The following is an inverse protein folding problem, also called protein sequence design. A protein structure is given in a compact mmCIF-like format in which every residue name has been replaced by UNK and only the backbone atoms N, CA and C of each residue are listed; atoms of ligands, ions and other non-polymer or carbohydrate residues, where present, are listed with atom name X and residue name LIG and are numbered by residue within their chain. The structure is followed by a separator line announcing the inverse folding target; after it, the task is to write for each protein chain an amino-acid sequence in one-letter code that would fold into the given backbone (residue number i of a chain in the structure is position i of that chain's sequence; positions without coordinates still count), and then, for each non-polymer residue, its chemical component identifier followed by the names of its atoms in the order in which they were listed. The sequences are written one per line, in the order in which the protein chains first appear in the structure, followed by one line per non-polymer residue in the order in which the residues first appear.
data_IF_799609802050
#
_entry.id   IF_799609802050
#
_cell.length_a   1.000
_cell.length_b   1.000
_cell.length_c   1.000
_cell.angle_alpha   90.00
_cell.angle_beta   90.00
_cell.angle_gamma   90.00
#
_symmetry.space_group_name_H-M   'P 1'
#
loop_
_entity.id
_entity.type
_entity.pdbx_description
1 polymer ?
#
# COMPACT_ATOMS: atom_id res chain seq x y z
N UNK A 1 7.55 -7.37 8.64
CA UNK A 1 6.64 -8.81 9.02
C UNK A 1 6.77 -9.48 10.14
N UNK A 2 8.25 -10.04 10.54
CA UNK A 2 8.58 -11.13 11.68
C UNK A 2 8.22 -10.56 12.75
N UNK A 3 8.41 -9.06 13.05
CA UNK A 3 8.18 -8.08 14.02
C UNK A 3 7.50 -8.31 14.69
N UNK A 4 6.32 -7.85 13.49
CA UNK A 4 4.46 -7.78 13.95
C UNK A 4 3.90 -9.26 13.80
N UNK A 5 4.66 -10.47 13.39
CA UNK A 5 4.00 -11.62 13.41
C UNK A 5 4.42 -12.30 14.97
N UNK A 6 5.73 -11.84 15.41
CA UNK A 6 5.72 -12.37 17.18
C UNK A 6 5.17 -11.59 17.65
N UNK A 7 4.51 -10.11 17.51
CA UNK A 7 4.12 -8.93 18.66
C UNK A 7 2.59 -9.53 18.77
N UNK A 8 1.87 -10.15 17.32
CA UNK A 8 0.29 -10.57 17.56
C UNK A 8 0.64 -11.92 18.05
N UNK A 9 1.09 -12.95 17.95
CA UNK A 9 1.30 -14.20 18.68
C UNK A 9 1.66 -13.90 20.04
N UNK A 10 2.37 -13.08 20.40
CA UNK A 10 2.25 -12.60 21.56
C UNK A 10 1.09 -12.05 22.17
N UNK A 11 0.76 -11.20 21.33
CA UNK A 11 -1.08 -10.36 22.29
C UNK A 11 -2.32 -11.29 22.31
N UNK A 12 -2.15 -12.12 21.23
CA UNK A 12 -3.46 -13.09 21.23
C UNK A 12 -2.80 -14.13 20.45
N UNK A 13 -2.73 -15.40 21.62
CA UNK A 13 -1.81 -16.75 22.05
C UNK A 13 -2.96 -17.87 21.23
N UNK A 14 -4.35 -17.04 21.75
CA UNK A 14 -5.32 -18.65 21.08
C UNK A 14 -5.40 -18.43 19.68
N UNK A 15 -5.35 -17.70 19.02
CA UNK A 15 -5.40 -17.34 17.59
C UNK A 15 -4.70 -17.84 16.65
N UNK A 16 -5.20 -19.01 16.05
CA UNK A 16 -4.46 -19.43 14.76
C UNK A 16 -3.43 -18.10 13.59
N UNK A 17 -2.27 -17.82 13.55
CA UNK A 17 -1.67 -16.73 13.06
C UNK A 17 -0.97 -17.55 11.64
N UNK A 18 -1.41 -17.15 10.33
CA UNK A 18 -0.73 -17.39 9.30
C UNK A 18 -0.32 -16.20 8.83
N UNK A 19 0.91 -16.67 8.24
CA UNK A 19 2.08 -15.46 7.18
C UNK A 19 1.85 -15.84 5.96
N UNK A 20 1.57 -14.81 5.39
CA UNK A 20 1.50 -14.49 3.54
C UNK A 20 2.06 -13.63 3.07
N UNK A 21 3.50 -13.97 2.98
CA UNK A 21 4.55 -13.29 2.21
C UNK A 21 5.22 -14.50 1.44
N UNK A 22 6.22 -13.43 0.54
CA UNK A 22 7.05 -14.06 -0.31
C UNK A 22 7.74 -15.25 0.05
N UNK A 23 8.65 -14.94 0.83
CA UNK A 23 9.26 -15.93 2.21
C UNK A 23 8.30 -17.58 3.31
N UNK A 24 7.02 -16.57 3.55
CA UNK A 24 6.40 -18.11 3.45
C UNK A 24 5.63 -18.62 2.92
N UNK A 25 5.14 -18.16 1.42
CA UNK A 25 4.39 -19.11 0.70
C UNK A 25 4.91 -19.36 -0.61
N UNK A 26 5.92 -20.53 -0.72
CA UNK A 26 7.05 -20.69 -1.81
C UNK A 26 6.21 -20.82 -3.64
N UNK A 27 5.00 -21.27 -2.88
CA UNK A 27 4.20 -22.05 -4.39
C UNK A 27 2.76 -21.87 -4.08
N UNK A 28 2.62 -22.09 -5.35
CA UNK A 28 0.85 -21.94 -5.52
C UNK A 28 -0.13 -23.17 -4.83
N UNK A 29 0.61 -24.25 -4.41
CA UNK A 29 -0.01 -25.66 -3.90
C UNK A 29 -0.63 -24.77 -2.49
N UNK A 30 0.92 -24.30 -1.76
CA UNK A 30 0.79 -23.94 -0.39
C UNK A 30 -0.17 -22.77 -0.10
N UNK A 31 -0.53 -21.86 -1.29
CA UNK A 31 -1.43 -21.00 -1.20
C UNK A 31 -2.75 -21.06 -1.16
N UNK A 32 -3.28 -22.95 -1.84
CA UNK A 32 -4.22 -23.69 -1.98
C UNK A 32 -4.52 -24.09 -0.72
N UNK A 33 -3.58 -24.47 0.00
CA UNK A 33 -3.71 -24.75 0.90
C UNK A 33 -3.89 -24.24 1.84
N UNK A 34 -3.77 -23.15 2.48
CA UNK A 34 -4.19 -21.93 3.02
C UNK A 34 -5.78 -21.51 2.89
N UNK A 35 -5.91 -21.48 1.73
CA UNK A 35 -6.88 -20.90 1.27
C UNK A 35 -7.82 -21.66 1.81
N UNK A 36 -8.06 -23.35 1.50
CA UNK A 36 -8.73 -23.85 1.77
C UNK A 36 -9.17 -24.05 3.76
N UNK A 37 -7.82 -24.23 4.32
CA UNK A 37 -7.79 -23.82 5.52
C UNK A 37 -8.90 -23.02 6.34
N UNK A 38 -8.75 -21.57 5.96
CA UNK A 38 -9.29 -20.37 5.89
C UNK A 38 -10.77 -20.13 5.54
N UNK A 39 -10.87 -20.93 4.45
CA UNK A 39 -12.28 -21.04 3.83
C UNK A 39 -12.87 -22.23 4.92
N UNK A 40 -12.51 -23.02 6.12
CA UNK A 40 -13.33 -23.63 6.35
C UNK A 40 -14.32 -23.04 7.56
N UNK A 41 -13.64 -21.60 7.58
CA UNK A 41 -14.60 -20.54 8.19
C UNK A 41 -14.02 -20.28 10.10
N UNK A 42 -12.87 -21.56 10.36
CA UNK A 42 -12.47 -21.24 11.55
C UNK A 42 -11.29 -19.83 12.04
N UNK A 43 -11.78 -19.08 13.00
CA UNK A 43 -11.24 -18.04 13.33
C UNK A 43 -9.73 -18.09 13.57
N UNK A 44 -9.05 -17.33 12.50
CA UNK A 44 -7.67 -17.28 12.31
C UNK A 44 -7.11 -15.71 12.30
N UNK A 45 -6.02 -15.27 12.20
CA UNK A 45 -5.45 -14.67 11.70
C UNK A 45 -4.29 -14.59 10.76
N UNK A 46 -4.85 -13.78 9.59
CA UNK A 46 -3.78 -13.92 8.35
C UNK A 46 -3.20 -12.21 8.30
N UNK A 47 -1.49 -12.59 8.06
CA UNK A 47 -0.60 -11.15 8.12
C UNK A 47 0.01 -11.68 7.01
N UNK A 48 -0.37 -10.24 6.24
CA UNK A 48 0.51 -10.24 5.22
C UNK A 48 0.69 -8.87 4.37
N UNK A 49 1.67 -9.08 3.13
CA UNK A 49 2.20 -7.89 2.41
C UNK A 49 0.58 -7.62 1.47
N UNK A 50 1.22 -6.78 0.59
CA UNK A 50 0.00 -6.55 -0.74
C UNK A 50 -0.44 -7.91 -1.30
N UNK A 51 -0.05 -9.08 -1.00
CA UNK A 51 -0.01 -10.43 -1.57
C UNK A 51 -1.68 -10.76 -0.80
N UNK A 52 -1.89 -10.62 0.23
CA UNK A 52 -3.44 -10.96 0.19
C UNK A 52 -4.84 -10.01 -0.18
N UNK A 53 -3.96 -8.52 -0.87
CA UNK A 53 -5.15 -7.97 -1.69
C UNK A 53 -5.23 -8.03 -2.48
N UNK A 54 -4.59 -9.18 -3.24
CA UNK A 54 -4.29 -9.48 -4.99
C UNK A 54 -5.36 -10.62 -4.87
N UNK A 55 -6.32 -10.65 -5.61
CA UNK A 55 -6.60 -11.76 -6.26
C UNK A 55 -7.10 -13.06 -5.66
N UNK A 56 -7.40 -13.15 -4.24
CA UNK A 56 -7.75 -14.15 -3.37
C UNK A 56 -8.73 -13.29 -2.51
N UNK A 57 -9.88 -14.73 -2.67
CA UNK A 57 -11.48 -14.32 -2.31
C UNK A 57 -11.06 -14.75 -0.13
N UNK A 58 -11.27 -13.96 0.33
CA UNK A 58 -11.97 -14.15 1.81
C UNK A 58 -13.17 -14.15 2.20
N UNK A 59 -14.38 -14.48 2.44
CA UNK A 59 -15.39 -14.44 2.26
C UNK A 59 -15.82 -14.30 3.74
N UNK A 60 -15.33 -14.53 4.77
CA UNK A 60 -15.48 -14.52 5.93
C UNK A 60 -14.90 -13.12 7.05
N UNK A 61 -14.26 -12.32 6.76
CA UNK A 61 -13.08 -11.25 6.70
C UNK A 61 -14.01 -10.63 7.49
N UNK A 62 -13.86 -10.38 9.02
CA UNK A 62 -14.75 -9.61 10.05
C UNK A 62 -13.60 -8.32 10.50
N UNK A 63 -12.27 -8.42 10.28
CA UNK A 63 -11.52 -7.36 10.60
C UNK A 63 -10.49 -7.20 9.53
N UNK A 64 -10.31 -6.20 9.06
CA UNK A 64 -8.69 -5.92 8.58
C UNK A 64 -8.16 -4.44 9.23
N UNK A 65 -6.80 -4.88 9.46
CA UNK A 65 -5.56 -4.05 10.41
C UNK A 65 -5.21 -3.42 9.06
N UNK A 66 -4.80 -2.21 8.46
CA UNK A 66 -3.65 -1.62 7.66
C UNK A 66 -2.42 -1.10 8.77
N UNK A 67 -1.31 -2.05 9.05
CA UNK A 67 -0.36 -1.35 9.69
C UNK A 67 0.69 -0.74 8.88
N UNK A 68 1.30 0.96 9.49
CA UNK A 68 2.01 1.77 8.97
C UNK A 68 1.71 1.97 7.86
N UNK A 69 0.17 3.11 8.00
CA UNK A 69 -0.11 3.97 6.51
C UNK A 69 1.09 5.11 6.38
N UNK A 70 1.95 5.24 6.99
CA UNK A 70 2.46 6.34 6.69
C UNK A 70 3.71 5.75 5.73
N UNK A 71 4.39 5.07 5.87
CA UNK A 71 4.82 4.52 4.73
C UNK A 71 4.48 4.61 3.05
N UNK A 72 3.06 4.67 2.93
CA UNK A 72 2.81 4.94 1.84
C UNK A 72 2.68 6.63 1.66
N UNK A 73 2.24 6.83 2.78
CA UNK A 73 1.48 8.53 2.84
C UNK A 73 2.86 9.35 2.36
N UNK A 74 3.94 9.33 2.98
CA UNK A 74 5.06 9.66 3.02
C UNK A 74 6.40 9.10 2.29
N UNK A 75 5.91 8.56 1.15
CA UNK A 75 6.73 7.47 0.21
C UNK A 75 7.43 8.29 -0.93
N UNK A 76 7.54 9.78 -1.24
CA UNK A 76 8.12 10.52 -1.89
C UNK A 76 7.91 9.86 -3.06
N UNK A 77 7.16 9.40 -3.41
CA UNK A 77 6.73 8.80 -4.87
C UNK A 77 5.46 9.57 -5.65
N UNK A 78 5.26 9.84 -6.63
CA UNK A 78 3.96 10.31 -7.26
C UNK A 78 2.76 9.68 -7.12
N UNK A 79 3.09 8.17 -6.86
CA UNK A 79 1.93 7.56 -6.51
C UNK A 79 1.72 7.16 -5.33
N UNK A 80 2.47 7.44 -4.18
CA UNK A 80 2.31 6.37 -3.46
C UNK A 80 0.89 7.28 -2.58
N UNK A 81 -0.10 8.57 -2.54
CA UNK A 81 -1.30 8.78 -2.24
C UNK A 81 -2.07 7.88 -3.03
N UNK A 82 -1.67 7.47 -4.32
CA UNK A 82 -2.80 6.96 -5.17
C UNK A 82 -2.52 5.41 -4.60
N UNK A 83 -1.48 4.89 -4.62
CA UNK A 83 -1.57 3.36 -4.03
C UNK A 83 -2.05 3.19 -2.65
N UNK A 84 -1.91 4.47 -1.73
CA UNK A 84 -2.40 4.56 -0.23
C UNK A 84 -4.32 3.75 -0.55
N UNK A 85 -4.72 4.80 -1.12
CA UNK A 85 -6.03 5.18 -1.57
C UNK A 85 -6.83 4.06 -2.32
N UNK A 86 -6.07 3.58 -3.26
CA UNK A 86 -6.21 2.33 -3.77
C UNK A 86 -6.03 1.45 -3.07
N UNK A 87 -4.93 0.40 -2.16
CA UNK A 87 -5.05 -0.06 -1.05
C UNK A 87 -6.05 -0.31 -0.14
N UNK A 88 -6.38 1.19 0.27
CA UNK A 88 -7.31 1.23 1.54
C UNK A 88 -8.95 0.69 0.65
N UNK A 89 -9.15 1.37 -0.30
CA UNK A 89 -10.53 0.72 -0.81
C UNK A 89 -10.49 -0.67 -1.28
N UNK A 90 -9.15 -1.16 -1.03
CA UNK A 90 -9.21 -2.68 -1.53
C UNK A 90 -9.75 -3.27 -0.77
N UNK A 91 -9.16 -2.78 0.67
CA UNK A 91 -9.02 -4.11 1.81
C UNK A 91 -10.16 -3.32 1.87
N UNK A 92 -10.94 -1.92 2.49
CA UNK A 92 -12.24 -1.81 3.04
C UNK A 92 -13.22 -2.67 2.58
N UNK A 93 -12.94 -2.99 0.95
CA UNK A 93 -14.15 -3.34 -0.02
C UNK A 93 -14.09 -5.02 0.57
N UNK A 94 -13.18 -5.61 1.47
CA UNK A 94 -12.60 -7.33 1.51
C UNK A 94 -13.70 -7.56 3.01
N UNK A 95 -13.86 -6.32 3.96
CA UNK A 95 -14.18 -6.31 5.08
C UNK A 95 -15.87 -6.44 5.22
N UNK A 96 -16.34 -7.47 5.72
CA UNK A 96 -17.93 -7.36 5.63
C UNK A 96 -18.96 -7.91 5.16
N UNK A 97 -18.28 -8.65 4.29
CA UNK A 97 -19.13 -9.48 2.92
C UNK A 97 -19.90 -10.76 4.21
N UNK A 98 -21.24 -11.32 3.29
CA UNK A 98 -22.16 -12.39 3.89
C UNK A 98 -23.18 -11.52 4.74
N UNK A 99 -23.49 -10.11 4.64
CA UNK A 99 -23.97 -10.20 5.64
C UNK A 99 -24.26 -9.09 6.90
N UNK A 100 -22.76 -8.98 6.79
CA UNK A 100 -22.07 -8.75 8.13
C UNK A 100 -21.54 -7.83 8.54
N UNK A 101 -21.36 -6.30 8.98
CA UNK A 101 -20.68 -5.22 9.14
C UNK A 101 -19.09 -5.80 9.30
N UNK A 102 -18.11 -5.26 8.28
CA UNK A 102 -16.86 -5.34 8.75
C UNK A 102 -16.25 -4.50 9.12
N UNK A 103 -14.99 -4.51 10.19
CA UNK A 103 -14.44 -3.03 10.55
C UNK A 103 -12.82 -3.21 9.61
N UNK A 104 -12.10 -1.85 9.76
CA UNK A 104 -11.05 -1.79 9.17
C UNK A 104 -10.51 -0.83 10.33
N UNK A 105 -9.03 -1.06 10.73
CA UNK A 105 -8.33 -0.24 11.42
C UNK A 105 -7.05 0.49 10.95
N UNK A 106 -6.46 1.35 10.67
CA UNK A 106 -5.64 2.42 9.92
C UNK A 106 -4.80 2.60 11.49
N UNK A 107 -3.22 2.19 11.33
CA UNK A 107 -2.31 2.98 12.36
C UNK A 107 -1.84 3.81 11.22
N UNK A 108 -1.62 4.96 11.87
CA UNK A 108 -1.14 6.02 11.31
C UNK A 108 -0.71 6.71 12.37
N UNK A 109 0.62 7.55 12.40
CA UNK A 109 0.80 8.87 13.57
C UNK A 109 0.06 10.32 12.77
N UNK A 110 -0.28 9.89 11.18
CA UNK A 110 -0.96 11.47 11.31
C UNK A 110 -2.51 11.04 10.93
N UNK A 111 -2.95 10.72 12.12
CA UNK A 111 -4.63 9.81 12.05
C UNK A 111 -6.04 11.13 10.94
N UNK A 112 -5.14 12.61 11.32
CA UNK A 112 -5.93 13.81 10.75
C UNK A 112 -5.27 14.13 9.21
N UNK A 113 -4.51 13.66 8.56
CA UNK A 113 -4.27 13.57 7.53
C UNK A 113 -5.34 13.97 6.40
N UNK A 114 -5.34 14.88 5.60
CA UNK A 114 -6.77 14.91 5.07
C UNK A 114 -6.88 13.95 4.35
N UNK A 115 -6.08 13.27 3.27
CA UNK A 115 -5.86 12.28 2.22
C UNK A 115 -6.75 11.49 3.37
N UNK A 116 -6.53 10.91 4.04
CA UNK A 116 -7.22 9.80 5.41
C UNK A 116 -8.57 9.75 5.79
N UNK A 117 -8.41 11.23 6.45
CA UNK A 117 -9.74 11.35 6.16
C UNK A 117 -10.96 11.42 4.96
N UNK A 118 -10.03 11.61 3.66
CA UNK A 118 -10.75 11.56 2.42
C UNK A 118 -11.14 10.21 2.12
N UNK A 119 -10.33 9.21 2.13
CA UNK A 119 -10.69 7.70 2.07
C UNK A 119 -11.45 7.28 3.09
N UNK A 120 -11.36 7.32 3.88
CA UNK A 120 -12.62 7.17 4.78
C UNK A 120 -14.13 7.75 4.87
N UNK A 121 -14.32 8.93 4.46
CA UNK A 121 -15.43 9.73 3.97
C UNK A 121 -15.94 9.58 3.15
N UNK A 122 -15.19 9.50 1.80
CA UNK A 122 -15.52 9.89 0.81
C UNK A 122 -15.40 8.55 -0.51
N UNK A 123 -16.08 8.16 -1.14
CA UNK A 123 -16.22 7.43 -2.77
C UNK A 123 -15.01 7.48 -3.20
N UNK A 124 -13.88 6.16 -3.31
CA UNK A 124 -13.00 6.36 -4.06
C UNK A 124 -12.77 7.64 -5.79
N UNK A 125 -14.25 7.52 -6.38
CA UNK A 125 -14.12 8.30 -7.16
C UNK A 125 -13.75 9.79 -7.09
N UNK A 126 -14.37 10.28 -5.73
CA UNK A 126 -14.08 11.40 -5.21
C UNK A 126 -12.64 12.10 -5.24
N UNK A 127 -11.64 10.91 -4.43
CA UNK A 127 -10.69 11.25 -3.73
C UNK A 127 -9.85 11.16 -4.91
N UNK A 128 -9.77 10.17 -6.04
CA UNK A 128 -8.77 10.09 -7.02
C UNK A 128 -9.44 11.33 -8.05
N UNK A 129 -10.38 11.82 -7.80
CA UNK A 129 -10.77 13.61 -8.74
C UNK A 129 -9.94 14.58 -8.02
N UNK A 130 -10.12 14.16 -6.82
CA UNK A 130 -9.47 15.56 -6.05
C UNK A 130 -7.51 15.17 -6.47
N UNK A 131 -7.24 13.97 -6.23
CA UNK A 131 -5.35 13.67 -6.52
C UNK A 131 -5.55 13.95 -7.86
N UNK A 132 -5.99 14.23 -8.55
CA UNK A 132 -6.02 14.45 -10.43
C UNK A 132 -5.93 15.64 -10.17
N UNK A 133 -6.82 16.59 -9.57
CA UNK A 133 -6.44 18.03 -9.62
C UNK A 133 -5.37 18.66 -9.17
N UNK A 134 -4.94 17.94 -7.82
CA UNK A 134 -3.83 18.81 -7.34
C UNK A 134 -2.96 18.04 -8.66
N UNK A 135 -2.54 17.06 -9.01
CA UNK A 135 -1.48 16.85 -10.11
C UNK A 135 -1.61 18.10 -11.31
N UNK A 136 -3.22 18.32 -11.72
CA UNK A 136 -3.15 19.35 -12.63
C UNK A 136 -2.37 20.63 -12.04
N UNK A 137 -2.77 20.96 -11.26
CA UNK A 137 -2.24 22.35 -10.14
C UNK A 137 -0.67 22.41 -10.49
N UNK A 138 -0.25 20.98 -10.30
CA UNK A 138 1.78 20.86 -10.51
C UNK A 138 2.27 20.68 -11.50
N UNK A 139 1.23 20.50 -12.65
CA UNK A 139 2.12 20.59 -13.77
C UNK A 139 2.64 18.87 -14.11
N UNK A 140 1.93 18.10 -12.85
CA UNK A 140 2.32 16.03 -13.11
C UNK A 140 1.77 15.65 -13.92
N UNK A 141 2.20 14.51 -14.18
CA UNK A 141 1.36 13.37 -15.22
C UNK A 141 0.14 12.53 -14.28
N UNK A 142 -0.95 12.18 -15.20
CA UNK A 142 -1.18 12.60 -16.27
C UNK A 142 -1.45 13.86 -17.47
N UNK A 143 -1.07 14.64 -16.44
CA UNK A 143 -1.48 16.27 -17.37
C UNK A 143 -0.12 16.98 -17.85
N UNK A 144 0.84 16.40 -17.25
CA UNK A 144 2.18 16.89 -17.28
C UNK A 144 3.08 15.85 -17.60
N UNK A 145 4.29 15.86 -18.37
CA UNK A 145 5.23 14.80 -18.19
C UNK A 145 6.43 15.20 -16.77
N UNK A 146 7.23 13.82 -16.93
CA UNK A 146 7.66 14.37 -15.34
C UNK A 146 8.73 13.00 -16.05
N UNK A 147 10.52 13.64 -16.12
CA UNK A 147 11.28 12.18 -16.27
C UNK A 147 12.27 12.16 -14.95
N UNK A 148 12.21 11.35 -14.09
CA UNK A 148 13.09 11.05 -13.05
C UNK A 148 14.68 10.32 -13.15
N UNK A 149 15.74 10.98 -13.32
CA UNK A 149 16.70 10.64 -13.85
C UNK A 149 17.75 10.22 -12.17
N UNK A 150 17.95 9.40 -12.13
CA UNK A 150 19.11 8.61 -10.39
C UNK A 150 20.11 8.24 -11.36
N UNK A 151 21.29 9.09 -10.37
CA UNK A 151 22.83 8.38 -10.51
C UNK A 151 23.40 8.34 -9.80
N UNK A 152 24.09 6.78 -9.21
CA UNK A 152 24.80 6.49 -8.28
C UNK A 152 26.40 6.40 -8.58
N UNK A 153 27.60 6.78 -7.75
CA UNK A 153 28.56 6.19 -8.79
C UNK A 153 29.29 6.18 -6.96
N UNK A 154 30.06 5.11 -6.73
CA UNK A 154 31.47 4.22 -5.80
C UNK A 154 31.93 5.61 -5.38
N UNK A 155 32.18 7.11 -6.39
CA UNK A 155 33.02 8.34 -6.00
C UNK A 155 32.15 9.67 -5.82
N UNK A 156 32.51 10.18 -4.58
CA UNK A 156 31.94 11.02 -3.79
C UNK A 156 31.84 11.77 -4.85
N UNK A 157 30.60 12.54 -5.27
CA UNK A 157 30.41 13.63 -6.03
C UNK A 157 30.34 13.86 -7.74
N UNK A 158 30.42 12.23 -8.49
CA UNK A 158 30.52 12.12 -9.55
C UNK A 158 29.11 11.91 -9.96
N UNK A 159 28.01 11.50 -9.31
CA UNK A 159 26.55 11.35 -9.46
C UNK A 159 25.92 12.98 -9.65
N UNK A 160 26.45 13.46 -8.89
CA UNK A 160 25.81 15.38 -8.82
C UNK A 160 26.27 15.41 -10.19
N UNK A 161 27.43 15.59 -10.22
CA UNK A 161 28.61 16.35 -11.52
C UNK A 161 27.16 15.87 -13.07
N UNK A 162 27.39 14.65 -12.92
CA UNK A 162 26.67 13.62 -14.29
C UNK A 162 25.10 14.69 -14.26
N UNK A 163 24.90 14.42 -12.95
CA UNK A 163 23.06 15.00 -12.91
C UNK A 163 23.37 16.30 -13.07
N UNK A 164 24.31 17.80 -13.08
CA UNK A 164 24.29 18.80 -13.07
C UNK A 164 24.56 19.13 -14.67
N UNK A 165 25.29 18.32 -15.39
CA UNK A 165 25.88 17.79 -16.20
C UNK A 165 24.23 17.71 -17.54
N UNK A 166 23.76 16.72 -17.39
CA UNK A 166 22.60 16.72 -17.94
C UNK A 166 21.09 17.34 -17.86
N UNK A 167 21.06 17.61 -16.56
CA UNK A 167 19.98 19.65 -16.63
C UNK A 167 20.51 20.03 -17.33
N UNK A 168 22.05 20.69 -17.31
CA UNK A 168 22.25 21.86 -18.19
C UNK A 168 22.02 21.02 -20.05
N UNK A 169 22.02 20.04 -20.31
CA UNK A 169 21.57 19.80 -21.60
C UNK A 169 20.06 20.20 -22.02
N UNK A 170 19.71 19.55 -20.68
CA UNK A 170 18.23 19.69 -21.08
C UNK A 170 17.51 20.52 -21.20
N UNK A 171 17.97 21.94 -20.29
CA UNK A 171 17.59 22.99 -20.34
C UNK A 171 17.92 23.60 -21.51
N UNK A 172 19.38 23.30 -22.52
CA UNK A 172 19.08 23.42 -23.40
C UNK A 172 19.34 23.25 -24.77
N UNK A 173 17.86 22.05 -24.97
CA UNK A 173 17.15 21.05 -25.62
C UNK A 173 16.03 21.57 -25.98
N UNK A 174 15.69 21.77 -24.64
CA UNK A 174 13.97 21.77 -24.44
C UNK A 174 13.74 23.77 -24.87
N UNK A 175 12.40 23.92 -25.15
CA UNK A 175 12.47 25.29 -25.37
C UNK A 175 11.80 25.88 -24.01
#
# INVERSE_FOLDING_TARGET
TEQTEESLAAALPHWPLHRVDSDAIDSPAAMESLLAEVGRGEPCILLGTQMLTKGHHFPAVALVGVVDCDALLFAGDLRGEERLAQLLTQVAGRAGRAGRPGRMLLQSHYPDHPLLRAILEQPYGEVAAALLARRAEAGLPPLGQLALVRADSPRAGEGERFLAALRRGAEAALP
#
